data_IF_751743663698
#
_entry.id   IF_751743663698
#
_cell.length_a   1.000
_cell.length_b   1.000
_cell.length_c   1.000
_cell.angle_alpha   90.00
_cell.angle_beta   90.00
_cell.angle_gamma   90.00
#
_symmetry.space_group_name_H-M   'P 1'
#
loop_
_entity.id
_entity.type
_entity.pdbx_description
1 polymer ?
#
# COMPACT_ATOMS: atom_id res chain seq x y z
N UNK A 1 27.18 25.20 -54.16
CA UNK A 1 27.55 24.74 -52.94
C UNK A 1 26.51 24.65 -51.74
N UNK A 2 25.93 23.24 -51.73
CA UNK A 2 25.29 23.14 -50.79
C UNK A 2 25.29 21.51 -50.65
N UNK A 3 25.92 20.94 -50.40
CA UNK A 3 25.79 19.47 -49.98
C UNK A 3 26.84 18.63 -48.92
N UNK A 4 27.64 20.14 -48.19
CA UNK A 4 28.18 19.67 -47.23
C UNK A 4 27.84 19.48 -45.89
N UNK A 5 26.91 19.89 -45.49
CA UNK A 5 26.23 20.50 -44.46
C UNK A 5 25.63 18.93 -43.53
N UNK A 6 25.00 18.26 -44.55
CA UNK A 6 24.12 17.40 -43.92
C UNK A 6 24.48 15.92 -43.93
N UNK A 7 26.24 15.91 -43.52
CA UNK A 7 26.75 14.53 -43.49
C UNK A 7 27.28 14.34 -41.73
N UNK A 8 27.47 15.66 -41.04
CA UNK A 8 27.98 15.81 -39.85
C UNK A 8 26.97 16.01 -38.87
N UNK A 9 25.54 16.08 -39.33
CA UNK A 9 24.74 15.63 -38.28
C UNK A 9 24.38 14.41 -37.73
N UNK A 10 24.66 13.45 -39.01
CA UNK A 10 24.32 11.98 -39.00
C UNK A 10 25.24 11.19 -38.25
N UNK A 11 26.29 11.75 -38.22
CA UNK A 11 27.44 11.16 -37.41
C UNK A 11 27.34 11.45 -36.10
N UNK A 12 26.99 12.54 -35.65
CA UNK A 12 27.27 13.02 -34.38
C UNK A 12 25.29 12.30 -33.95
N UNK A 13 24.83 12.17 -34.26
CA UNK A 13 23.48 11.77 -34.14
C UNK A 13 23.87 10.07 -34.06
N UNK A 14 24.45 9.59 -34.88
CA UNK A 14 24.71 7.78 -34.63
C UNK A 14 25.90 7.77 -33.23
N UNK A 15 26.59 8.71 -33.45
CA UNK A 15 27.81 8.76 -31.95
C UNK A 15 26.69 9.09 -30.89
N UNK A 16 26.02 9.46 -30.56
CA UNK A 16 25.22 9.85 -29.42
C UNK A 16 24.61 8.48 -29.34
N UNK A 17 23.70 8.15 -30.34
CA UNK A 17 23.06 6.76 -30.04
C UNK A 17 23.81 5.46 -29.36
N UNK A 18 25.12 5.35 -30.27
CA UNK A 18 25.64 4.31 -29.83
C UNK A 18 26.06 4.47 -28.03
N UNK A 19 26.77 6.06 -27.82
CA UNK A 19 26.76 6.09 -25.89
C UNK A 19 26.18 6.01 -25.16
N UNK A 20 24.85 6.39 -25.94
CA UNK A 20 23.56 6.12 -24.72
C UNK A 20 23.31 4.54 -24.64
N UNK A 21 23.24 3.40 -26.05
CA UNK A 21 23.26 2.04 -26.18
C UNK A 21 24.53 1.69 -25.14
N UNK A 22 25.68 2.11 -25.02
CA UNK A 22 26.75 1.33 -24.10
C UNK A 22 26.65 1.87 -22.91
N UNK A 23 25.65 3.00 -22.93
CA UNK A 23 25.53 3.53 -21.41
C UNK A 23 24.62 2.28 -20.49
N UNK A 24 23.61 2.47 -21.25
CA UNK A 24 22.06 1.78 -20.91
C UNK A 24 22.75 0.08 -20.73
N UNK A 25 23.20 -0.43 -21.76
CA UNK A 25 24.04 -1.69 -21.23
C UNK A 25 24.68 -1.99 -20.11
N UNK A 26 25.94 -1.32 -19.81
CA UNK A 26 26.49 -1.26 -18.84
C UNK A 26 25.61 -1.20 -17.69
N UNK A 27 25.01 -0.40 -17.68
CA UNK A 27 23.67 -0.33 -16.34
C UNK A 27 22.96 -1.45 -16.39
N UNK A 28 22.52 -2.08 -17.59
CA UNK A 28 21.83 -3.22 -17.36
C UNK A 28 22.66 -4.79 -16.57
N UNK A 29 23.77 -4.52 -17.43
CA UNK A 29 24.95 -6.02 -16.81
C UNK A 29 25.43 -5.54 -14.97
N UNK A 30 25.32 -4.08 -14.57
CA UNK A 30 25.67 -3.82 -13.59
C UNK A 30 24.34 -4.19 -12.41
N UNK A 31 23.19 -3.87 -13.05
CA UNK A 31 22.01 -3.86 -12.10
C UNK A 31 21.83 -5.85 -12.37
N UNK A 32 22.00 -6.38 -13.43
CA UNK A 32 22.01 -7.66 -12.86
C UNK A 32 22.99 -8.28 -12.47
N UNK A 33 24.59 -8.34 -12.40
CA UNK A 33 25.28 -8.21 -11.37
C UNK A 33 25.04 -8.41 -10.05
N UNK A 34 24.66 -6.94 -9.31
CA UNK A 34 24.22 -6.70 -8.32
C UNK A 34 22.95 -7.42 -7.73
N UNK A 35 21.75 -7.40 -8.89
CA UNK A 35 20.74 -8.69 -8.38
C UNK A 35 21.19 -10.23 -8.12
N UNK A 36 22.72 -10.60 -8.85
CA UNK A 36 22.94 -11.67 -8.84
C UNK A 36 23.82 -12.09 -7.50
N UNK A 37 24.32 -10.61 -7.03
CA UNK A 37 25.10 -11.38 -5.31
C UNK A 37 24.43 -11.04 -4.34
N UNK A 38 22.93 -10.37 -4.51
CA UNK A 38 22.48 -10.46 -3.61
C UNK A 38 21.51 -11.14 -3.25
N UNK A 39 20.86 -12.29 -4.55
CA UNK A 39 20.56 -13.47 -4.55
C UNK A 39 21.29 -14.49 -3.94
N UNK A 40 22.05 -14.22 -4.59
CA UNK A 40 23.69 -15.23 -3.60
C UNK A 40 23.85 -15.17 -2.31
N UNK A 41 23.53 -14.19 -2.10
CA UNK A 41 23.78 -13.45 -0.57
C UNK A 41 22.48 -14.13 0.18
N UNK A 42 21.56 -13.61 -0.18
CA UNK A 42 20.35 -14.08 0.27
C UNK A 42 20.07 -15.80 -0.02
N UNK A 43 20.56 -16.76 -0.94
CA UNK A 43 20.62 -17.67 -0.92
C UNK A 43 21.43 -18.67 0.41
N UNK A 44 22.60 -18.19 0.22
CA UNK A 44 23.67 -18.60 1.50
C UNK A 44 22.98 -18.06 3.10
N UNK A 45 22.75 -16.68 2.83
CA UNK A 45 22.00 -16.68 4.41
C UNK A 45 20.79 -17.30 4.79
N UNK A 46 19.99 -18.17 3.87
CA UNK A 46 18.94 -18.48 3.86
C UNK A 46 19.36 -20.12 3.66
N UNK A 47 20.62 -20.72 3.53
CA UNK A 47 21.31 -22.16 3.70
C UNK A 47 21.76 -21.90 5.11
N UNK A 48 22.54 -21.22 5.35
CA UNK A 48 23.14 -20.89 6.77
C UNK A 48 22.06 -20.91 7.90
N UNK A 49 20.85 -19.92 7.68
CA UNK A 49 19.29 -20.76 8.77
C UNK A 49 18.73 -21.66 8.61
N UNK A 50 18.64 -22.84 7.58
CA UNK A 50 18.62 -23.88 7.02
C UNK A 50 19.47 -25.25 7.77
N UNK A 51 20.16 -24.81 7.83
CA UNK A 51 21.40 -26.12 7.68
C UNK A 51 21.84 -25.77 8.91
N UNK A 52 21.85 -25.18 9.99
CA UNK A 52 22.37 -24.82 11.47
C UNK A 52 21.43 -25.62 12.51
N UNK A 53 20.09 -25.04 12.00
CA UNK A 53 18.58 -26.02 12.42
C UNK A 53 18.80 -26.97 12.07
N UNK A 54 18.99 -27.29 11.31
CA UNK A 54 19.00 -29.12 10.77
C UNK A 54 19.91 -29.87 10.84
N UNK A 55 21.08 -29.32 11.23
CA UNK A 55 22.26 -29.84 11.87
C UNK A 55 22.56 -30.41 13.35
N UNK A 56 21.72 -29.29 13.85
CA UNK A 56 21.16 -29.21 15.36
C UNK A 56 20.23 -30.48 16.02
N UNK A 57 19.08 -30.11 14.91
CA UNK A 57 17.94 -31.49 14.69
C UNK A 57 18.36 -32.88 14.43
N UNK A 58 19.56 -32.76 13.59
CA UNK A 58 19.95 -34.19 13.56
C UNK A 58 20.43 -34.75 14.58
N UNK A 59 22.06 -33.89 16.00
CA UNK A 59 22.43 -34.31 16.73
C UNK A 59 21.23 -34.72 17.54
N UNK A 60 19.89 -33.90 17.40
CA UNK A 60 19.02 -34.32 18.47
C UNK A 60 18.29 -35.63 18.39
N UNK A 61 18.33 -35.89 17.01
CA UNK A 61 17.16 -36.93 16.59
C UNK A 61 18.28 -38.20 16.68
N UNK A 62 19.65 -38.33 16.36
CA UNK A 62 20.87 -39.17 16.66
C UNK A 62 20.59 -39.71 18.18
N UNK A 63 20.65 -38.25 18.96
CA UNK A 63 20.96 -38.48 20.20
C UNK A 63 19.69 -39.30 21.10
N UNK A 64 18.44 -38.77 20.41
CA UNK A 64 17.29 -38.71 21.05
C UNK A 64 16.95 -40.87 20.56
N UNK A 65 17.66 -41.10 19.47
CA UNK A 65 17.86 -42.44 19.17
C UNK A 65 18.36 -43.45 19.87
N UNK A 66 19.64 -43.27 20.72
CA UNK A 66 20.62 -43.92 21.33
C UNK A 66 19.46 -44.00 22.63
N UNK A 67 18.70 -43.12 23.04
CA UNK A 67 18.21 -43.11 23.95
C UNK A 67 17.37 -44.01 23.88
N UNK A 68 16.12 -44.36 23.09
CA UNK A 68 14.88 -45.03 22.49
C UNK A 68 15.05 -46.48 23.05
N UNK A 69 15.72 -47.15 23.52
CA UNK A 69 15.67 -48.57 24.06
C UNK A 69 14.99 -49.07 25.84
N UNK A 70 14.66 -47.42 26.36
CA UNK A 70 14.67 -47.07 27.48
C UNK A 70 12.69 -46.48 27.87
N UNK A 71 12.54 -47.24 28.57
CA UNK A 71 10.84 -47.39 28.95
C UNK A 71 10.24 -45.88 28.85
N UNK A 72 10.73 -44.79 28.73
CA UNK A 72 10.12 -43.34 28.47
C UNK A 72 10.19 -43.10 27.18
N UNK A 73 10.87 -43.55 25.90
CA UNK A 73 10.38 -43.49 24.76
C UNK A 73 9.35 -42.53 24.01
N UNK A 74 7.91 -42.95 24.77
CA UNK A 74 7.43 -42.07 24.79
C UNK A 74 6.99 -40.57 25.28
N UNK A 75 7.91 -40.18 26.12
CA UNK A 75 7.85 -38.95 26.60
C UNK A 75 8.95 -37.73 25.97
N UNK A 76 9.87 -39.10 25.37
CA UNK A 76 11.50 -38.21 24.44
C UNK A 76 10.34 -38.22 23.22
N UNK A 77 9.52 -38.58 22.49
CA UNK A 77 8.79 -38.87 21.37
C UNK A 77 8.00 -37.57 21.41
N UNK A 78 7.28 -37.40 22.56
CA UNK A 78 6.28 -36.18 22.54
C UNK A 78 6.96 -34.64 22.59
N UNK A 79 8.42 -34.75 23.37
CA UNK A 79 9.13 -33.49 23.44
C UNK A 79 9.85 -33.50 22.04
N UNK A 80 10.60 -34.21 21.35
CA UNK A 80 10.36 -34.25 19.63
C UNK A 80 9.45 -33.27 19.12
N UNK A 81 7.96 -33.85 18.82
CA UNK A 81 6.88 -33.23 18.36
C UNK A 81 6.16 -32.22 18.90
N UNK A 82 6.96 -31.99 20.42
CA UNK A 82 6.56 -30.05 20.73
C UNK A 82 7.77 -28.97 20.15
N UNK A 83 8.92 -29.52 20.43
CA UNK A 83 10.23 -28.88 19.83
C UNK A 83 9.82 -28.87 18.48
N UNK A 84 9.81 -29.51 17.55
CA UNK A 84 9.33 -29.59 16.22
C UNK A 84 8.29 -28.90 15.87
N UNK A 85 7.09 -28.78 16.88
CA UNK A 85 5.72 -28.00 16.49
C UNK A 85 6.50 -26.31 16.56
N UNK A 86 7.05 -26.67 17.64
CA UNK A 86 7.58 -24.79 18.37
C UNK A 86 8.54 -24.37 17.20
N UNK A 87 9.55 -25.26 16.91
CA UNK A 87 10.17 -24.50 15.74
C UNK A 87 9.51 -24.14 13.91
N UNK A 88 8.55 -25.33 13.89
CA UNK A 88 7.55 -24.75 12.59
C UNK A 88 7.33 -23.39 13.29
N UNK A 89 6.19 -23.08 14.18
CA UNK A 89 5.93 -21.86 14.32
C UNK A 89 6.60 -20.90 14.20
N UNK A 90 7.90 -21.16 14.84
CA UNK A 90 8.98 -19.90 15.33
C UNK A 90 9.39 -19.60 13.60
N UNK A 91 9.46 -20.40 12.89
CA UNK A 91 9.94 -20.11 11.29
C UNK A 91 8.76 -19.82 10.31
N UNK A 92 7.51 -19.87 11.29
CA UNK A 92 6.55 -19.20 10.27
C UNK A 92 6.35 -17.84 10.58
N UNK A 93 6.67 -17.96 11.39
CA UNK A 93 6.74 -16.59 12.46
C UNK A 93 7.78 -15.49 11.61
N UNK A 94 9.39 -15.94 11.50
CA UNK A 94 10.01 -15.47 10.56
C UNK A 94 9.80 -15.13 9.37
N UNK A 95 9.08 -16.15 8.69
CA UNK A 95 8.71 -15.68 7.40
C UNK A 95 7.83 -14.95 7.31
N UNK A 96 6.91 -14.89 7.70
CA UNK A 96 5.53 -13.93 7.58
C UNK A 96 6.36 -12.23 8.21
N UNK A 97 7.20 -12.53 9.13
CA UNK A 97 7.70 -10.90 9.30
C UNK A 97 8.75 -10.52 8.56
N UNK A 98 8.95 -11.38 7.57
CA UNK A 98 10.10 -11.21 6.50
C UNK A 98 9.41 -9.23 5.49
N UNK A 99 9.61 -8.61 5.47
CA UNK A 99 9.31 -7.20 4.99
C UNK A 99 8.76 -8.00 3.12
N UNK A 100 9.57 -8.75 2.22
CA UNK A 100 9.33 -9.03 1.35
C UNK A 100 8.37 -9.75 0.72
N UNK A 101 7.84 -10.81 1.95
CA UNK A 101 6.64 -11.70 2.29
C UNK A 101 5.30 -10.35 2.47
N UNK A 102 5.56 -9.41 3.55
CA UNK A 102 4.69 -8.59 3.85
C UNK A 102 4.13 -8.05 2.54
N UNK A 103 4.99 -7.39 1.63
CA UNK A 103 4.80 -6.81 0.45
C UNK A 103 4.02 -6.98 -0.71
N UNK A 104 4.75 -8.69 -0.72
CA UNK A 104 3.94 -9.62 -1.89
C UNK A 104 2.85 -9.93 -1.23
N UNK A 105 2.40 -10.04 0.00
CA UNK A 105 1.15 -10.36 0.31
C UNK A 105 0.09 -8.84 -0.06
N UNK A 106 0.44 -7.67 0.23
CA UNK A 106 -0.24 -6.81 0.41
C UNK A 106 -0.17 -6.10 -1.07
N UNK A 107 0.97 -6.50 -2.43
CA UNK A 107 0.82 -6.24 -3.99
C UNK A 107 -0.46 -7.59 -4.13
N UNK A 108 -0.48 -8.32 -3.96
CA UNK A 108 -1.99 -9.26 -4.33
C UNK A 108 -2.87 -8.62 -3.09
N UNK A 109 -2.88 -8.11 -2.40
CA UNK A 109 -4.40 -8.22 -1.42
C UNK A 109 -4.58 -6.92 -2.52
N UNK A 110 -4.64 -5.89 -3.14
CA UNK A 110 -4.21 -4.40 -3.68
C UNK A 110 -4.44 -4.77 -5.16
N UNK A 111 -3.69 -6.11 -6.53
CA UNK A 111 -4.38 -6.63 -6.81
C UNK A 111 -5.55 -6.70 -7.23
N UNK A 112 -6.30 -7.70 -6.13
CA UNK A 112 -7.62 -8.38 -6.29
C UNK A 112 -8.78 -7.42 -5.64
N UNK A 113 -7.92 -6.00 -5.09
CA UNK A 113 -9.06 -5.03 -4.50
C UNK A 113 -9.35 -4.35 -5.96
N UNK A 114 -8.04 -4.05 -6.66
CA UNK A 114 -8.20 -3.52 -8.36
C UNK A 114 -9.07 -4.18 -9.15
N UNK A 115 -8.78 -5.17 -9.20
CA UNK A 115 -9.92 -5.71 -9.73
C UNK A 115 -11.36 -6.18 -9.46
N UNK A 116 -11.73 -6.31 -8.24
CA UNK A 116 -12.82 -6.29 -7.67
C UNK A 116 -13.93 -5.18 -7.80
N UNK A 117 -12.83 -3.89 -7.47
CA UNK A 117 -13.08 -2.45 -7.47
C UNK A 117 -13.09 -1.38 -8.83
N UNK A 118 -12.62 -2.54 -9.83
CA UNK A 118 -11.89 -1.67 -10.84
C UNK A 118 -11.59 0.14 -10.62
N UNK A 119 -10.50 0.09 -9.25
CA UNK A 119 -10.29 0.93 -9.13
C UNK A 119 -8.22 0.96 -9.52
N UNK A 120 -7.98 1.95 -9.83
CA UNK A 120 -6.17 1.93 -9.93
C UNK A 120 -5.14 2.46 -8.67
N UNK A 121 -5.62 1.33 -7.90
CA UNK A 121 -4.68 1.56 -6.38
C UNK A 121 -3.33 1.13 -6.42
N UNK A 122 -2.42 2.15 -5.96
CA UNK A 122 -0.56 1.82 -6.24
C UNK A 122 -0.51 2.33 -4.83
N UNK A 123 1.16 1.48 -4.28
CA UNK A 123 1.77 1.93 -3.05
C UNK A 123 3.14 1.33 -3.49
N UNK A 124 4.09 2.33 -2.68
CA UNK A 124 5.88 1.78 -2.50
C UNK A 124 5.64 0.60 -1.92
N UNK A 125 5.88 1.10 -0.17
CA UNK A 125 5.66 -0.30 0.20
C UNK A 125 4.68 -0.18 1.51
N UNK A 126 4.23 -1.36 2.22
CA UNK A 126 3.94 -1.85 3.12
C UNK A 126 4.91 -2.08 4.44
N UNK A 127 4.33 -1.78 5.71
CA UNK A 127 4.90 -2.51 6.82
C UNK A 127 3.84 -2.87 7.77
N UNK A 128 3.63 -4.19 7.98
CA UNK A 128 2.67 -4.67 9.01
C UNK A 128 3.62 -5.38 10.58
N UNK A 129 3.30 -4.52 11.67
CA UNK A 129 4.10 -5.14 12.66
C UNK A 129 2.93 -6.10 13.16
N UNK A 130 3.65 -6.75 14.21
CA UNK A 130 3.50 -7.53 15.04
C UNK A 130 1.86 -7.45 15.58
N UNK A 131 1.36 -6.58 16.03
CA UNK A 131 -0.14 -6.35 16.18
C UNK A 131 -1.29 -5.70 15.58
N UNK A 132 -0.51 -6.09 14.17
CA UNK A 132 -1.76 -5.94 13.11
C UNK A 132 -2.01 -4.25 12.83
N UNK A 133 -1.00 -3.63 13.27
CA UNK A 133 -0.84 -2.23 12.59
C UNK A 133 -0.64 -2.21 10.91
N UNK A 134 -0.69 -1.16 10.09
CA UNK A 134 -0.33 -1.34 8.67
C UNK A 134 0.29 0.21 8.12
N UNK A 135 1.39 0.16 7.63
CA UNK A 135 1.54 1.29 7.14
C UNK A 135 2.04 1.23 6.42
N UNK A 136 1.52 1.80 5.53
CA UNK A 136 1.58 2.10 3.79
C UNK A 136 2.08 3.16 3.60
N UNK A 137 3.53 3.28 3.11
CA UNK A 137 3.95 4.30 2.26
C UNK A 137 3.99 4.56 0.72
N UNK A 138 3.79 5.71 0.33
CA UNK A 138 3.62 6.37 -1.24
C UNK A 138 1.98 5.65 -1.68
N UNK A 139 0.96 5.88 -1.19
CA UNK A 139 -0.63 5.25 -1.55
C UNK A 139 -0.71 6.38 -2.63
N UNK A 140 -1.65 5.64 -3.98
CA UNK A 140 -1.55 6.65 -4.93
C UNK A 140 -2.72 5.70 -5.85
N UNK A 141 -4.24 6.82 -5.68
CA UNK A 141 -5.36 5.83 -6.19
C UNK A 141 -5.97 6.93 -7.41
N UNK A 142 -5.84 6.16 -8.56
CA UNK A 142 -6.70 7.12 -9.92
C UNK A 142 -8.07 7.19 -9.87
N UNK A 143 -8.44 7.90 -10.60
CA UNK A 143 -10.24 7.71 -10.50
C UNK A 143 -10.30 6.99 -11.51
N UNK A 144 -11.42 7.43 -12.42
CA UNK A 144 -12.11 6.50 -13.32
C UNK A 144 -11.72 6.75 -15.02
N UNK A 145 -11.30 8.35 -14.38
CA UNK A 145 -10.14 8.85 -15.98
C UNK A 145 -9.03 8.77 -15.79
N UNK A 146 -7.98 8.02 -15.13
CA UNK A 146 -7.12 7.55 -14.77
C UNK A 146 -6.17 8.62 -14.05
N UNK A 147 -6.95 9.69 -13.85
CA UNK A 147 -6.50 10.98 -12.89
C UNK A 147 -6.07 10.70 -11.79
N UNK A 148 -4.92 11.14 -11.24
CA UNK A 148 -4.51 11.36 -9.74
C UNK A 148 -5.59 11.59 -9.21
N UNK A 149 -6.08 11.29 -8.52
CA UNK A 149 -7.65 11.20 -6.99
C UNK A 149 -7.26 11.74 -5.80
N UNK A 150 -6.39 10.50 -5.52
CA UNK A 150 -5.88 11.09 -4.28
C UNK A 150 -4.27 10.09 -3.86
N UNK A 151 -3.35 11.18 -3.32
CA UNK A 151 -2.14 10.48 -3.01
C UNK A 151 -2.27 11.05 -2.10
N UNK A 152 -1.18 9.71 -1.20
CA UNK A 152 -0.67 10.37 0.67
C UNK A 152 0.81 9.74 0.43
N UNK A 153 1.35 10.54 1.27
CA UNK A 153 2.92 10.29 1.66
C UNK A 153 2.87 8.72 2.46
N UNK A 154 2.34 8.67 3.46
CA UNK A 154 1.85 7.92 4.36
C UNK A 154 0.51 8.02 4.93
N UNK A 155 0.06 6.25 5.21
CA UNK A 155 -1.03 5.81 5.34
C UNK A 155 -0.89 4.54 6.55
N UNK A 156 -1.36 5.44 7.87
CA UNK A 156 -0.86 4.44 8.89
C UNK A 156 -2.68 3.96 9.44
N UNK A 157 -2.80 2.62 9.62
CA UNK A 157 -3.79 1.77 9.81
C UNK A 157 -3.80 1.30 11.38
N UNK A 158 -4.64 1.68 12.57
CA UNK A 158 -4.25 0.58 13.12
C UNK A 158 -5.60 -0.40 13.56
N UNK A 159 -5.74 -1.46 13.31
CA UNK A 159 -6.69 -2.56 13.16
C UNK A 159 -5.95 -3.90 13.48
N UNK A 160 -6.67 -4.75 13.80
CA UNK A 160 -6.62 -6.29 13.33
C UNK A 160 -7.15 -6.84 11.97
N UNK A 161 -5.59 -6.77 11.62
CA UNK A 161 -5.49 -7.27 10.17
C UNK A 161 -6.02 -8.57 10.22
N UNK A 162 -6.03 -9.45 11.34
CA UNK A 162 -6.84 -10.72 10.87
C UNK A 162 -8.49 -10.68 10.60
N UNK A 163 -8.58 -9.72 11.44
CA UNK A 163 -10.40 -9.87 10.87
C UNK A 163 -10.58 -9.06 9.24
N UNK A 164 -9.46 -7.86 8.80
CA UNK A 164 -9.81 -7.44 7.84
C UNK A 164 -9.42 -8.86 6.54
N UNK A 165 -8.86 -9.51 6.73
CA UNK A 165 -8.33 -10.73 5.91
C UNK A 165 -10.04 -11.78 5.79
N UNK A 166 -10.19 -12.39 7.47
CA UNK A 166 -11.73 -13.13 7.49
C UNK A 166 -13.00 -12.40 6.43
N UNK A 167 -12.58 -11.04 6.33
CA UNK A 167 -14.10 -10.39 6.07
C UNK A 167 -13.84 -8.85 5.70
N UNK A 168 -13.24 -8.61 4.17
CA UNK A 168 -12.80 -7.67 3.66
C UNK A 168 -14.27 -6.99 3.03
N UNK A 169 -15.20 -7.23 3.97
CA UNK A 169 -16.61 -5.64 3.58
C UNK A 169 -17.10 -5.34 5.24
N UNK A 170 -16.38 -5.94 6.08
CA UNK A 170 -16.26 -5.46 7.60
C UNK A 170 -14.81 -4.90 7.64
N UNK A 171 -15.08 -3.48 7.47
CA UNK A 171 -13.52 -3.13 8.00
C UNK A 171 -13.92 -2.09 9.71
N UNK A 172 -12.84 -2.78 10.33
CA UNK A 172 -12.98 -2.26 11.65
C UNK A 172 -11.75 -1.23 11.79
N UNK A 173 -11.49 0.04 11.63
CA UNK A 173 -9.92 0.58 11.89
C UNK A 173 -9.99 1.25 13.65
N UNK A 174 -9.49 0.96 14.10
CA UNK A 174 -9.33 1.79 15.80
C UNK A 174 -8.86 3.09 15.33
N UNK A 175 -7.98 3.44 14.23
CA UNK A 175 -7.79 4.73 13.63
C UNK A 175 -6.91 4.62 12.29
N UNK A 176 -7.55 5.52 11.54
CA UNK A 176 -6.66 5.86 9.86
C UNK A 176 -5.76 7.15 10.59
N UNK A 177 -4.56 7.15 10.16
CA UNK A 177 -3.87 8.22 9.66
C UNK A 177 -3.45 8.46 8.31
N UNK A 178 -3.67 9.55 7.51
CA UNK A 178 -3.22 10.13 6.37
C UNK A 178 -2.29 11.29 6.54
N UNK A 179 -1.09 11.06 6.25
CA UNK A 179 0.36 12.02 6.03
C UNK A 179 0.20 12.85 4.81
N UNK A 180 0.47 14.14 4.78
CA UNK A 180 0.54 14.65 3.02
C UNK A 180 0.04 14.47 2.15
N UNK A 181 -1.40 13.97 2.53
CA UNK A 181 -2.25 13.36 1.60
C UNK A 181 -2.92 14.94 0.49
N UNK A 182 -2.47 14.57 -0.96
CA UNK A 182 -3.35 15.33 -2.12
C UNK A 182 -4.38 14.49 -2.57
N UNK A 183 -5.66 14.91 -2.32
CA UNK A 183 -7.08 15.13 -2.29
C UNK A 183 -7.51 15.59 -3.52
N UNK A 184 -7.85 15.04 -4.64
CA UNK A 184 -8.64 15.98 -6.14
C UNK A 184 -9.94 15.82 -5.71
N UNK A 185 -11.23 16.31 -5.62
CA UNK A 185 -12.63 15.73 -6.07
C UNK A 185 -12.77 16.44 -7.03
N UNK A 186 -12.94 16.16 -8.23
CA UNK A 186 -12.96 17.06 -9.64
C UNK A 186 -14.29 16.47 -9.86
N UNK A 187 -15.18 17.36 -10.10
CA UNK A 187 -16.68 17.03 -11.24
C UNK A 187 -15.86 17.08 -12.99
N UNK A 188 -15.67 16.81 -13.68
CA UNK A 188 -15.37 16.85 -15.27
C UNK A 188 -16.19 17.41 -15.90
N UNK A 189 -16.14 17.97 -17.07
CA UNK A 189 -17.18 18.71 -17.62
C UNK A 189 -17.38 17.64 -18.51
N UNK A 190 -18.96 17.78 -18.12
CA UNK A 190 -19.82 17.30 -18.52
C UNK A 190 -20.52 15.99 -18.29
N UNK A 191 -19.86 15.82 -16.94
CA UNK A 191 -20.13 14.78 -16.00
C UNK A 191 -20.89 15.65 -14.75
N UNK A 192 -22.28 14.80 -14.71
CA UNK A 192 -22.86 15.57 -13.10
C UNK A 192 -22.70 15.45 -11.76
N UNK A 193 -21.24 13.81 -11.63
CA UNK A 193 -21.45 14.11 -10.12
C UNK A 193 -19.50 13.84 -10.18
N UNK A 194 -19.24 13.92 -8.97
CA UNK A 194 -17.63 13.73 -9.24
C UNK A 194 -17.08 12.82 -8.83
N UNK A 195 -15.69 12.66 -9.29
CA UNK A 195 -14.96 11.22 -9.27
C UNK A 195 -14.55 10.34 -7.86
N UNK A 196 -15.07 11.81 -6.66
CA UNK A 196 -15.53 10.92 -5.32
C UNK A 196 -16.60 10.23 -5.04
N UNK A 197 -17.72 10.67 -5.90
CA UNK A 197 -18.95 10.30 -5.66
C UNK A 197 -19.43 8.71 -6.80
N UNK A 198 -18.17 9.00 -7.76
CA UNK A 198 -17.86 7.54 -8.15
C UNK A 198 -17.02 6.78 -8.24
N UNK A 199 -16.31 7.14 -6.95
CA UNK A 199 -15.45 6.22 -5.73
C UNK A 199 -15.80 5.67 -4.95
N UNK A 200 -17.10 6.31 -4.35
CA UNK A 200 -17.73 5.81 -3.36
C UNK A 200 -18.78 4.69 -3.52
N UNK A 201 -19.68 5.04 -4.76
CA UNK A 201 -20.03 3.89 -5.80
C UNK A 201 -19.32 2.42 -6.10
N UNK A 202 -18.08 2.67 -6.23
CA UNK A 202 -17.20 1.52 -6.86
C UNK A 202 -17.94 0.31 -5.21
N UNK A 203 -18.06 0.76 -4.04
CA UNK A 203 -18.10 0.66 -3.01
C UNK A 203 -19.10 -0.63 -2.77
N UNK A 204 -20.52 0.63 -3.29
CA UNK A 204 -21.93 0.07 -3.39
C UNK A 204 -22.73 -0.71 -4.62
N UNK A 205 -21.59 -1.45 -5.47
CA UNK A 205 -22.11 -2.11 -6.09
C UNK A 205 -22.22 -3.57 -5.87
N UNK A 206 -23.56 -3.97 -6.26
CA UNK A 206 -23.84 -5.44 -5.85
C UNK A 206 -23.21 -6.34 -6.54
N UNK A 207 -23.04 -7.33 -6.07
CA UNK A 207 -22.24 -8.13 -7.11
C UNK A 207 -23.69 -8.94 -7.61
N UNK A 208 -23.84 -9.58 -8.78
CA UNK A 208 -25.05 -9.52 -9.80
C UNK A 208 -25.45 -10.88 -9.29
N UNK A 209 -25.04 -11.63 -8.22
CA UNK A 209 -25.75 -12.88 -7.62
C UNK A 209 -25.47 -13.42 -6.71
N UNK A 210 -25.14 -12.75 -5.61
CA UNK A 210 -25.34 -12.96 -3.92
C UNK A 210 -26.09 -12.31 -3.49
N UNK A 211 -26.99 -12.26 -2.51
CA UNK A 211 -26.90 -11.32 -1.20
C UNK A 211 -25.78 -11.30 -0.54
N UNK A 212 -25.02 -10.23 -0.83
CA UNK A 212 -23.72 -10.06 -0.24
C UNK A 212 -24.46 -9.06 1.02
N UNK A 213 -23.96 -9.34 1.64
CA UNK A 213 -24.09 -7.61 3.36
C UNK A 213 -23.19 -6.87 3.07
N UNK A 214 -23.75 -5.57 3.02
CA UNK A 214 -23.31 -4.15 2.41
C UNK A 214 -21.90 -3.75 2.83
N UNK A 215 -20.92 -3.17 2.44
CA UNK A 215 -19.78 -3.09 2.69
C UNK A 215 -20.19 -2.19 4.30
N UNK A 216 -18.88 -2.37 5.27
CA UNK A 216 -19.10 -1.56 6.83
C UNK A 216 -17.72 -0.89 6.80
N UNK A 217 -17.38 -0.09 6.93
CA UNK A 217 -16.42 0.56 7.34
C UNK A 217 -16.98 1.93 8.55
N UNK A 218 -15.82 1.34 9.98
CA UNK A 218 -16.10 2.06 11.07
C UNK A 218 -14.37 2.86 11.21
N UNK A 219 -13.94 3.92 11.60
CA UNK A 219 -12.73 4.35 11.68
C UNK A 219 -12.97 5.43 12.92
N UNK A 220 -11.77 5.98 12.82
CA UNK A 220 -11.64 7.35 13.76
C UNK A 220 -10.64 7.69 12.29
N UNK A 221 -10.48 9.11 12.11
CA UNK A 221 -9.63 9.02 10.66
C UNK A 221 -8.64 11.16 11.21
N UNK A 222 -6.96 10.58 11.03
CA UNK A 222 -6.55 12.00 10.97
C UNK A 222 -6.24 12.00 9.83
N UNK A 223 -6.24 13.47 9.74
CA UNK A 223 -5.32 14.03 8.44
C UNK A 223 -4.11 15.09 9.02
N UNK A 224 -3.08 15.15 8.18
CA UNK A 224 -2.06 15.68 8.52
C UNK A 224 -1.14 16.34 7.58
N UNK A 225 -0.99 17.52 7.57
CA UNK A 225 -0.42 18.74 6.66
C UNK A 225 -0.54 17.85 5.57
N UNK A 226 -2.11 18.43 4.68
CA UNK A 226 -2.65 17.36 3.61
C UNK A 226 -3.08 18.63 2.80
N UNK A 227 -3.38 18.43 1.27
CA UNK A 227 -4.40 19.07 0.60
C UNK A 227 -5.26 18.43 0.23
N UNK A 228 -6.98 19.58 -0.42
CA UNK A 228 -7.99 18.84 -0.42
C UNK A 228 -7.98 20.11 -1.97
N UNK A 229 -8.43 19.70 -3.06
CA UNK A 229 -8.93 20.48 -3.44
C UNK A 229 -9.82 19.94 -4.64
N UNK A 230 -11.11 21.14 -4.68
CA UNK A 230 -12.32 20.66 -5.05
C UNK A 230 -12.78 21.67 -6.07
N UNK A 231 -12.79 20.92 -7.47
CA UNK A 231 -12.75 21.73 -9.17
C UNK A 231 -14.28 21.25 -9.25
N UNK A 232 -15.06 22.03 -9.93
CA UNK A 232 -16.14 21.36 -10.99
C UNK A 232 -16.32 22.07 -12.38
N UNK A 233 -15.51 21.36 -13.11
CA UNK A 233 -14.99 21.61 -14.85
C UNK A 233 -16.37 22.05 -15.72
N UNK A 234 -17.84 22.07 -14.78
CA UNK A 234 -18.67 22.71 -15.91
C UNK A 234 -19.22 23.74 -15.98
N UNK A 235 -18.33 24.29 -14.36
CA UNK A 235 -18.58 26.14 -14.01
C UNK A 235 -16.84 26.59 -15.02
N UNK A 236 -17.30 27.87 -15.05
CA UNK A 236 -16.45 28.64 -15.75
C UNK A 236 -15.29 29.40 -14.42
N UNK A 237 -14.00 29.60 -14.73
CA UNK A 237 -13.28 30.59 -13.62
C UNK A 237 -13.58 30.14 -12.42
N UNK A 238 -13.24 31.09 -11.71
CA UNK A 238 -13.21 30.70 -9.69
C UNK A 238 -14.41 30.10 -9.28
N UNK A 239 -15.61 30.24 -10.17
CA UNK A 239 -16.66 29.72 -9.68
C UNK A 239 -16.62 28.13 -9.99
N UNK A 240 -15.39 27.32 -10.60
CA UNK A 240 -15.13 26.40 -11.06
C UNK A 240 -13.98 25.87 -10.29
N UNK A 241 -13.27 26.62 -9.26
CA UNK A 241 -12.43 26.51 -8.22
C UNK A 241 -13.10 26.48 -7.02
N UNK A 242 -13.96 25.28 -6.67
CA UNK A 242 -14.91 25.69 -5.27
C UNK A 242 -14.10 25.80 -4.06
N UNK A 243 -13.13 25.04 -3.99
CA UNK A 243 -12.18 25.00 -2.77
C UNK A 243 -10.75 24.34 -3.07
N UNK A 244 -9.44 25.14 -2.51
CA UNK A 244 -8.37 24.36 -2.65
C UNK A 244 -7.45 24.94 -0.94
N UNK A 245 -8.27 23.78 -0.44
CA UNK A 245 -7.28 24.37 1.20
C UNK A 245 -5.59 23.00 0.88
N UNK A 246 -5.07 23.91 2.00
CA UNK A 246 -3.49 23.50 1.87
C UNK A 246 -3.81 23.48 3.27
N UNK A 247 -2.63 22.90 3.98
CA UNK A 247 -2.10 22.45 5.31
C UNK A 247 -3.65 21.91 5.99
N UNK A 248 -4.21 21.28 5.23
CA UNK A 248 -5.00 21.07 6.15
C UNK A 248 -4.80 19.90 7.32
N UNK A 249 -5.13 20.02 8.52
CA UNK A 249 -5.39 19.08 9.44
C UNK A 249 -7.02 19.33 10.23
N UNK A 250 -7.19 17.44 10.30
CA UNK A 250 -8.30 16.91 10.57
C UNK A 250 -8.72 16.04 11.09
N UNK A 251 -9.70 16.09 12.20
CA UNK A 251 -9.61 14.85 12.79
C UNK A 251 -11.44 14.53 12.85
N UNK A 252 -11.81 13.37 12.49
CA UNK A 252 -12.97 12.73 12.24
C UNK A 252 -13.00 11.76 13.08
N UNK A 253 -13.20 12.04 14.70
CA UNK A 253 -13.84 11.01 15.61
C UNK A 253 -14.31 9.83 15.15
N UNK A 254 -15.60 9.93 14.70
CA UNK A 254 -16.40 9.24 14.10
C UNK A 254 -16.71 9.21 12.46
N UNK A 255 -16.11 8.29 11.82
CA UNK A 255 -16.60 7.45 10.43
C UNK A 255 -17.54 6.74 10.28
N UNK A 256 -18.91 6.41 9.90
CA UNK A 256 -19.22 5.74 9.80
C UNK A 256 -19.81 4.77 7.91
N UNK A 257 -19.33 4.12 7.90
CA UNK A 257 -19.96 3.49 5.82
C UNK A 257 -20.69 2.37 6.30
N UNK A 258 -22.29 2.54 5.43
CA UNK A 258 -22.50 1.59 5.62
C UNK A 258 -23.22 1.20 4.15
N UNK A 259 -22.63 0.61 3.24
CA UNK A 259 -22.79 0.44 1.99
C UNK A 259 -23.25 2.24 1.60
N UNK A 260 -24.24 2.86 0.59
CA UNK A 260 -24.13 4.01 0.22
C UNK A 260 -24.25 4.93 1.48
N UNK A 261 -24.26 5.18 2.46
CA UNK A 261 -24.49 5.59 4.04
C UNK A 261 -23.48 6.16 4.73
N UNK A 262 -23.35 7.17 4.42
CA UNK A 262 -21.77 7.93 4.82
C UNK A 262 -22.37 8.62 6.13
N UNK A 263 -21.61 8.62 7.12
CA UNK A 263 -22.01 9.13 8.62
C UNK A 263 -20.43 10.01 8.88
N UNK A 264 -20.16 11.23 8.93
CA UNK A 264 -18.58 11.77 9.59
C UNK A 264 -18.77 12.77 10.73
N UNK A 265 -18.21 12.88 11.92
CA UNK A 265 -18.33 13.72 12.27
C UNK A 265 -16.86 14.41 12.39
N UNK A 266 -16.99 15.81 11.92
CA UNK A 266 -16.03 16.42 11.76
C UNK A 266 -15.81 17.80 13.15
N UNK A 267 -14.56 17.20 13.77
CA UNK A 267 -13.62 17.87 14.88
C UNK A 267 -12.61 18.48 14.54
N UNK A 268 -11.96 19.94 14.82
CA UNK A 268 -11.12 20.44 14.95
C UNK A 268 -10.21 20.58 13.36
N UNK A 269 -11.38 21.04 12.20
CA UNK A 269 -10.28 20.66 11.07
C UNK A 269 -10.09 22.08 10.99
N UNK A 270 -8.80 22.69 10.92
CA UNK A 270 -7.61 23.41 9.79
C UNK A 270 -7.47 23.48 8.77
N UNK A 271 -6.93 24.41 7.98
CA UNK A 271 -6.82 24.70 6.60
C UNK A 271 -6.30 26.66 6.34
N UNK A 272 -5.77 26.32 5.61
CA UNK A 272 -5.34 27.51 4.76
C UNK A 272 -5.80 27.71 3.06
N UNK A 273 -6.99 28.74 2.55
CA UNK A 273 -7.29 28.98 1.13
C UNK A 273 -6.88 30.05 0.88
N UNK A 274 -6.71 29.63 -0.44
CA UNK A 274 -6.64 31.30 -1.30
C UNK A 274 -7.63 31.29 -2.27
N UNK A 275 -8.32 32.51 -2.38
CA UNK A 275 -9.30 32.55 -3.14
C UNK A 275 -9.99 34.33 -3.31
N UNK A 276 -9.74 35.15 -4.43
CA UNK A 276 -10.10 35.90 -4.99
C UNK A 276 -9.00 36.87 -4.57
N UNK A 277 -7.76 36.10 -4.68
CA UNK A 277 -6.13 37.07 -4.73
C UNK A 277 -6.06 36.95 -3.18
N UNK A 278 -7.18 36.80 -2.08
CA UNK A 278 -6.73 37.00 -0.73
C UNK A 278 -6.31 35.48 0.14
N UNK A 279 -5.45 35.38 1.14
CA UNK A 279 -5.55 34.16 2.02
C UNK A 279 -6.68 34.25 3.23
N UNK A 280 -6.93 32.95 3.22
CA UNK A 280 -8.52 32.89 4.25
C UNK A 280 -7.94 31.52 5.23
N UNK A 281 -7.78 31.74 6.78
CA UNK A 281 -7.15 30.82 7.95
C UNK A 281 -8.56 30.18 7.97
N UNK A 282 -8.84 28.97 8.07
CA UNK A 282 -10.00 28.66 8.89
C UNK A 282 -9.06 27.26 10.31
N UNK A 283 -9.20 28.62 11.39
CA UNK A 283 -8.47 27.77 12.66
C UNK A 283 -9.20 26.54 13.01
N UNK A 284 -10.74 26.53 13.36
CA UNK A 284 -11.28 25.57 13.95
C UNK A 284 -12.49 25.40 13.52
N UNK A 285 -13.13 24.17 12.92
CA UNK A 285 -14.31 23.78 12.27
C UNK A 285 -14.76 22.86 13.00
N UNK A 286 -16.30 22.87 12.95
CA UNK A 286 -16.66 21.40 13.47
C UNK A 286 -18.16 21.31 13.14
N UNK A 287 -18.52 20.03 12.79
CA UNK A 287 -19.55 19.59 12.24
C UNK A 287 -20.02 18.21 12.24
#
# INVERSE_FOLDING_TARGET
MANLENNNDNENKKSVAQNIGDSVQKGVENVQETVKETVKGAAELASDAITKPVETAGEFVDQAAKDVTSYKWWAKLLLILFWSGLFLVASFLVIVSLPATKNWAAQKFIAKLNKDMKSQMSFKSVDINFFGDVHIHEVAIKDYKNYPFLKAKELYADSNWFAIISDSRNLQFQSLSLEKMDLKVITYKGDSISNFIRFVDLFNTPAPTVKKEPFQLKSRIFITDSKISIVNQNSEGEAGKWLTAQNVNLVVPELRVNGSDVFAQINNMRFTTERWGKKHFVDTFSA
#
